data_IF_520078379490
#
_entry.id   IF_520078379490
#
_cell.length_a   1.000
_cell.length_b   1.000
_cell.length_c   1.000
_cell.angle_alpha   90.00
_cell.angle_beta   90.00
_cell.angle_gamma   90.00
#
_symmetry.space_group_name_H-M   'P 1'
#
loop_
_entity.id
_entity.type
_entity.pdbx_description
1 polymer ?
#
# COMPACT_ATOMS: atom_id res chain seq x y z
N UNK A 1 18.62 7.07 6.32
CA UNK A 1 17.57 7.67 6.80
C UNK A 1 16.23 8.29 6.36
N UNK A 2 16.18 8.96 5.55
CA UNK A 2 15.02 9.39 4.38
C UNK A 2 14.26 8.20 3.66
N UNK A 3 15.28 7.35 3.28
CA UNK A 3 14.25 6.16 2.44
C UNK A 3 13.70 5.10 4.14
N UNK A 4 14.42 4.97 4.76
CA UNK A 4 13.66 4.08 5.92
C UNK A 4 12.41 4.96 6.31
N UNK A 5 12.36 6.49 6.44
CA UNK A 5 11.23 6.72 7.00
C UNK A 5 10.00 6.85 5.52
N UNK A 6 10.40 6.79 4.85
CA UNK A 6 9.76 6.73 3.35
C UNK A 6 9.03 4.85 3.62
N UNK A 7 9.91 4.14 3.87
CA UNK A 7 9.34 2.79 4.17
C UNK A 7 8.62 2.64 5.15
N UNK A 8 8.71 3.51 6.16
CA UNK A 8 8.16 3.18 7.64
C UNK A 8 6.24 4.00 7.16
N UNK A 9 6.52 5.10 6.68
CA UNK A 9 5.05 5.98 5.88
C UNK A 9 4.33 5.10 5.36
N UNK A 10 4.62 4.37 4.46
CA UNK A 10 3.92 3.25 3.25
C UNK A 10 3.59 2.15 4.22
N UNK A 11 4.26 1.72 4.98
CA UNK A 11 3.69 0.28 6.07
C UNK A 11 2.48 1.23 6.60
N UNK A 12 2.55 1.95 7.23
CA UNK A 12 1.40 2.30 8.44
C UNK A 12 0.40 2.72 7.25
N UNK A 13 0.52 4.26 6.31
CA UNK A 13 -0.06 3.67 5.02
C UNK A 13 -1.02 2.49 5.04
N UNK A 14 -0.56 1.22 4.50
CA UNK A 14 -1.24 0.19 4.04
C UNK A 14 -1.59 -0.57 4.61
N UNK A 15 -1.34 -0.03 6.27
CA UNK A 15 -1.58 -1.50 7.31
C UNK A 15 -3.36 -0.86 7.64
N UNK A 16 -3.50 0.00 7.31
CA UNK A 16 -4.54 0.83 7.95
C UNK A 16 -5.79 0.21 6.96
N UNK A 17 -5.81 0.59 5.90
CA UNK A 17 -6.65 -0.44 5.04
C UNK A 17 -6.74 -1.67 4.67
N UNK A 18 -5.79 -2.89 5.76
CA UNK A 18 -5.86 -4.38 5.31
C UNK A 18 -6.48 -4.59 6.84
N UNK A 19 -6.30 -3.80 7.89
CA UNK A 19 -7.14 -4.15 9.08
C UNK A 19 -8.26 -3.33 8.98
N UNK A 20 -8.58 -2.23 8.78
CA UNK A 20 -9.72 -2.03 8.49
C UNK A 20 -10.97 -2.72 7.50
N UNK A 21 -10.43 -3.00 6.43
CA UNK A 21 -11.11 -3.85 5.71
C UNK A 21 -11.79 -5.20 5.93
N UNK A 22 -10.75 -5.62 7.04
CA UNK A 22 -11.23 -7.30 7.73
C UNK A 22 -11.99 -7.02 8.76
N UNK A 23 -12.15 -6.18 9.35
CA UNK A 23 -12.66 -5.67 10.98
C UNK A 23 -14.10 -4.57 10.21
N UNK A 24 -14.41 -4.19 9.60
CA UNK A 24 -15.25 -2.98 9.28
C UNK A 24 -16.52 -4.28 8.97
N UNK A 25 -16.37 -5.08 7.74
CA UNK A 25 -17.54 -5.70 7.64
C UNK A 25 -17.80 -7.28 8.73
N UNK A 26 -16.94 -7.35 9.70
CA UNK A 26 -17.16 -7.83 10.57
C UNK A 26 -17.98 -7.03 12.02
N UNK A 27 -17.68 -5.87 12.05
CA UNK A 27 -18.37 -5.14 13.05
C UNK A 27 -19.65 -4.52 12.57
N UNK A 28 -19.95 -4.40 11.40
CA UNK A 28 -21.07 -3.92 10.72
C UNK A 28 -21.83 -4.83 10.08
N UNK A 29 -21.94 -6.07 10.67
CA UNK A 29 -22.63 -7.26 10.31
C UNK A 29 -22.91 -7.43 8.78
N UNK A 30 -21.88 -7.02 7.91
CA UNK A 30 -22.36 -6.95 6.53
C UNK A 30 -22.38 -8.32 5.70
N UNK A 31 -23.09 -9.16 4.61
CA UNK A 31 -23.23 -9.94 3.80
C UNK A 31 -21.91 -10.82 4.16
N UNK A 32 -20.81 -10.47 3.79
CA UNK A 32 -19.81 -11.45 3.73
C UNK A 32 -18.64 -10.93 4.58
N UNK A 33 -18.99 -11.13 6.19
CA UNK A 33 -18.16 -10.71 6.88
C UNK A 33 -16.51 -11.18 6.69
N UNK A 34 -16.55 -12.25 6.29
CA UNK A 34 -15.34 -12.62 6.24
C UNK A 34 -14.22 -12.73 4.63
N UNK A 35 -14.40 -11.05 4.48
CA UNK A 35 -13.59 -11.14 2.98
C UNK A 35 -11.98 -11.45 2.36
N UNK A 36 -11.58 -11.51 3.56
CA UNK A 36 -9.77 -11.86 3.12
C UNK A 36 -9.69 -13.60 3.76
N UNK A 37 -9.49 -14.54 3.20
CA UNK A 37 -8.76 -15.78 3.93
C UNK A 37 -7.29 -15.68 4.18
N UNK A 38 -6.93 -16.26 4.72
CA UNK A 38 -5.50 -15.87 5.66
C UNK A 38 -4.71 -16.02 5.08
N UNK A 39 -4.89 -16.69 3.62
CA UNK A 39 -3.64 -17.12 2.38
C UNK A 39 -4.23 -15.70 1.67
N UNK A 40 -5.16 -14.45 1.77
CA UNK A 40 -5.02 -13.22 1.16
C UNK A 40 -4.12 -12.63 1.38
N UNK A 41 -3.76 -12.49 3.16
CA UNK A 41 -3.32 -11.71 4.04
C UNK A 41 -1.91 -12.05 4.15
N UNK A 42 -1.61 -13.28 3.76
CA UNK A 42 0.22 -13.70 3.13
C UNK A 42 0.35 -13.26 2.12
N UNK A 43 -0.25 -13.25 1.12
CA UNK A 43 0.18 -12.36 -0.36
C UNK A 43 0.15 -11.04 0.27
N UNK A 44 -0.31 -10.34 1.03
CA UNK A 44 -0.26 -8.97 1.14
C UNK A 44 1.12 -8.75 1.89
N UNK A 45 1.19 -9.00 2.83
CA UNK A 45 2.78 -9.26 3.51
C UNK A 45 3.81 -9.79 2.44
N UNK A 46 3.75 -11.21 1.97
CA UNK A 46 4.67 -11.02 0.83
C UNK A 46 5.06 -10.22 -0.19
N UNK A 47 4.18 -8.98 -0.50
CA UNK A 47 4.25 -8.03 -1.35
C UNK A 47 4.62 -6.85 -1.07
N UNK A 48 4.28 -7.04 -0.02
CA UNK A 48 4.56 -5.62 1.40
C UNK A 48 6.03 -5.64 1.65
N UNK A 49 6.57 -6.41 1.93
CA UNK A 49 8.05 -7.28 3.08
C UNK A 49 8.98 -7.05 1.30
N UNK A 50 9.07 -7.08 0.01
CA UNK A 50 10.27 -6.72 -0.76
C UNK A 50 9.83 -5.12 -1.37
N UNK A 51 8.49 -4.85 -1.03
CA UNK A 51 8.41 -3.60 -1.63
C UNK A 51 8.98 -2.63 -0.57
N UNK A 52 9.28 -2.98 1.18
CA UNK A 52 9.75 -2.25 1.86
C UNK A 52 11.40 -2.11 2.22
N UNK A 53 11.60 -3.59 1.66
CA UNK A 53 12.88 -3.75 1.75
C UNK A 53 13.95 -3.67 1.33
N UNK A 54 13.26 -3.75 -0.22
CA UNK A 54 13.47 -3.64 -1.68
C UNK A 54 13.66 -2.34 -2.34
N UNK A 55 12.48 -1.80 -2.21
CA UNK A 55 12.21 -0.74 -3.08
C UNK A 55 13.01 -0.03 -2.55
N UNK A 56 12.71 0.59 -1.17
CA UNK A 56 12.67 2.04 -0.52
C UNK A 56 14.24 2.16 0.14
N UNK A 57 15.08 0.79 0.25
CA UNK A 57 15.96 1.08 0.65
C UNK A 57 17.04 1.20 -0.68
N UNK A 58 17.22 0.76 -1.77
CA UNK A 58 17.39 1.10 -3.12
C UNK A 58 17.19 2.33 -3.76
N UNK A 59 16.04 3.50 -3.15
CA UNK A 59 16.38 4.61 -3.31
C UNK A 59 17.01 5.39 -3.65
N UNK A 60 17.25 6.29 -4.70
CA UNK A 60 18.25 7.06 -4.98
C UNK A 60 18.39 8.15 -3.62
N UNK A 61 19.08 8.96 -3.38
CA UNK A 61 19.08 9.82 -2.62
C UNK A 61 18.33 11.14 -3.25
N UNK A 62 17.43 11.82 -2.43
CA UNK A 62 16.86 12.94 -2.99
C UNK A 62 17.95 13.82 -2.82
N UNK A 63 18.20 15.22 -3.87
CA UNK A 63 18.69 16.15 -5.06
C UNK A 63 18.98 17.36 -3.51
N UNK A 64 19.86 17.35 -2.68
CA UNK A 64 20.17 18.35 -1.86
C UNK A 64 19.80 18.05 -0.77
N UNK A 65 20.12 16.62 -0.23
CA UNK A 65 20.03 15.58 1.50
C UNK A 65 21.57 16.24 1.68
N UNK A 66 22.69 15.78 1.02
CA UNK A 66 23.69 16.18 1.39
C UNK A 66 23.93 17.83 2.05
N UNK A 67 23.22 19.01 1.28
CA UNK A 67 23.23 20.23 2.34
C UNK A 67 22.49 20.74 3.30
N UNK A 68 21.63 19.93 3.84
CA UNK A 68 20.82 20.07 4.80
C UNK A 68 21.75 19.66 5.99
N UNK A 69 21.48 20.40 6.92
CA UNK A 69 21.71 20.72 8.54
C UNK A 69 21.85 18.84 9.26
N UNK A 70 22.78 18.52 10.03
CA UNK A 70 22.48 17.55 10.01
C UNK A 70 21.36 17.26 11.37
N UNK A 71 20.74 16.24 11.85
CA UNK A 71 19.48 16.47 12.38
C UNK A 71 20.13 16.45 13.64
N UNK A 72 19.15 16.81 14.40
CA UNK A 72 19.07 17.03 16.14
C UNK A 72 18.63 15.55 16.32
N UNK A 73 19.32 15.11 17.82
CA UNK A 73 19.32 14.05 18.45
C UNK A 73 17.62 13.92 19.17
N UNK A 74 17.20 15.24 19.13
CA UNK A 74 16.35 15.16 20.10
C UNK A 74 14.91 15.67 18.99
N UNK A 75 15.26 15.04 17.58
CA UNK A 75 14.24 15.21 16.60
C UNK A 75 13.63 13.86 16.76
N UNK A 76 11.90 13.85 16.98
CA UNK A 76 11.07 13.14 16.88
C UNK A 76 11.50 12.16 15.07
N UNK A 77 11.23 10.75 15.00
CA UNK A 77 11.26 10.00 13.93
C UNK A 77 10.62 10.90 12.46
N UNK A 78 9.12 11.07 12.97
CA UNK A 78 8.23 10.81 12.17
C UNK A 78 7.10 12.20 12.95
N UNK A 79 7.41 13.15 12.22
CA UNK A 79 7.00 14.19 12.34
C UNK A 79 4.96 14.16 12.33
N UNK A 80 4.36 14.92 13.17
CA UNK A 80 2.85 14.76 13.06
C UNK A 80 2.07 15.26 11.79
N UNK A 81 2.86 16.11 11.02
CA UNK A 81 2.23 16.13 9.81
C UNK A 81 2.50 14.95 8.76
N UNK A 82 3.19 14.10 9.07
CA UNK A 82 3.90 13.04 7.79
C UNK A 82 3.05 11.68 8.37
N UNK A 83 3.20 11.26 9.67
CA UNK A 83 2.03 10.56 10.36
C UNK A 83 0.57 10.98 9.64
N UNK A 84 0.07 12.19 9.96
CA UNK A 84 -1.14 12.65 9.26
C UNK A 84 -1.79 11.93 7.97
N UNK A 85 -0.22 12.68 6.91
CA UNK A 85 -0.62 12.25 5.53
C UNK A 85 -0.51 10.74 5.69
N UNK A 86 0.20 9.66 6.08
CA UNK A 86 -0.02 8.43 6.16
C UNK A 86 -1.21 7.86 6.68
N UNK A 87 -1.96 8.86 7.96
CA UNK A 87 -3.14 7.86 8.15
C UNK A 87 -4.45 8.57 6.91
N UNK A 88 -4.45 9.49 6.46
CA UNK A 88 -5.02 10.00 5.51
C UNK A 88 -4.97 9.69 4.41
N UNK A 89 -4.05 8.86 3.53
CA UNK A 89 -3.58 7.82 2.51
C UNK A 89 -4.65 6.69 2.99
N UNK A 90 -4.24 5.83 4.00
CA UNK A 90 -4.17 4.53 4.50
C UNK A 90 -5.97 4.67 4.07
N UNK A 91 -6.87 5.92 5.02
CA UNK A 91 -7.92 5.75 4.93
C UNK A 91 -8.41 6.17 3.75
N UNK A 92 -8.48 6.93 3.08
CA UNK A 92 -8.75 7.06 1.73
C UNK A 92 -8.54 5.85 0.57
N UNK A 93 -7.65 5.05 1.02
CA UNK A 93 -7.34 3.41 0.22
C UNK A 93 -8.97 2.45 0.68
N UNK A 94 -9.06 2.74 2.33
CA UNK A 94 -9.94 2.24 2.90
C UNK A 94 -11.14 2.28 2.29
N UNK A 95 -11.72 3.76 2.25
CA UNK A 95 -12.76 4.14 1.82
C UNK A 95 -13.21 3.67 -0.09
N UNK A 96 -12.28 3.65 -1.07
CA UNK A 96 -12.16 3.12 -2.09
C UNK A 96 -12.56 1.58 -1.79
N UNK A 97 -11.48 0.82 -1.29
CA UNK A 97 -12.17 -0.57 -0.72
C UNK A 97 -13.35 -0.93 -0.53
N UNK A 98 -14.21 -0.33 0.47
CA UNK A 98 -15.36 -0.25 1.03
C UNK A 98 -16.25 -0.16 -0.02
N UNK A 99 -16.37 1.31 -0.64
CA UNK A 99 -16.72 1.35 -2.01
C UNK A 99 -17.06 0.52 -2.80
N UNK A 100 -15.93 -0.60 -3.13
CA UNK A 100 -15.61 -1.27 -4.25
C UNK A 100 -16.48 -2.80 -3.60
N UNK A 101 -16.57 -3.07 -2.35
CA UNK A 101 -17.35 -4.12 -1.89
C UNK A 101 -18.67 -3.93 -1.61
N UNK A 102 -18.99 -2.22 -1.25
CA UNK A 102 -20.70 -2.76 -1.45
C UNK A 102 -21.37 -2.20 -3.45
N UNK A 103 -19.86 -1.84 -3.85
CA UNK A 103 -20.75 -2.07 -5.34
C UNK A 103 -20.71 -3.64 -6.12
N UNK A 104 -19.99 -4.21 -5.50
CA UNK A 104 -19.68 -5.94 -5.83
C UNK A 104 -21.45 -6.10 -5.21
N UNK A 105 -21.72 -5.85 -4.33
CA UNK A 105 -22.77 -6.54 -3.44
C UNK A 105 -24.28 -5.70 -4.48
N UNK A 106 -23.84 -4.51 -4.69
CA UNK A 106 -25.25 -3.81 -5.32
C UNK A 106 -25.42 -4.48 -6.98
N UNK A 107 -24.46 -5.17 -7.42
CA UNK A 107 -24.19 -5.65 -8.78
C UNK A 107 -24.47 -7.24 -8.81
N UNK A 108 -24.94 -7.81 -7.25
CA UNK A 108 -25.54 -8.86 -7.33
C UNK A 108 -23.94 -9.93 -7.36
N UNK A 109 -23.03 -9.52 -7.13
CA UNK A 109 -22.17 -10.80 -6.96
C UNK A 109 -21.77 -11.31 -5.84
N UNK A 110 -21.45 -12.31 -6.03
CA UNK A 110 -20.86 -13.67 -5.01
C UNK A 110 -19.92 -13.21 -3.83
N UNK A 111 -19.98 -14.12 -3.09
CA UNK A 111 -18.48 -13.67 -1.97
C UNK A 111 -17.11 -14.15 -3.03
N UNK A 112 -17.06 -15.20 -3.62
CA UNK A 112 -15.97 -14.73 -4.73
C UNK A 112 -15.62 -13.71 -5.53
N UNK A 113 -17.12 -13.19 -6.30
CA UNK A 113 -16.83 -11.79 -6.67
C UNK A 113 -16.64 -10.90 -5.98
N UNK A 114 -16.73 -10.61 -5.04
CA UNK A 114 -16.29 -9.73 -4.18
C UNK A 114 -15.60 -9.32 -4.10
N UNK A 115 -14.75 -10.50 -3.11
CA UNK A 115 -13.63 -10.82 -2.84
C UNK A 115 -12.43 -10.86 -4.10
N UNK A 116 -12.46 -10.89 -5.29
CA UNK A 116 -11.45 -10.59 -6.31
C UNK A 116 -11.38 -9.33 -6.55
N UNK A 117 -12.66 -8.41 -6.78
CA UNK A 117 -12.63 -6.99 -6.75
C UNK A 117 -12.05 -6.49 -5.73
N UNK A 118 -12.20 -6.62 -4.20
CA UNK A 118 -11.76 -5.87 -2.90
C UNK A 118 -10.45 -6.40 -3.18
N UNK A 119 -9.96 -7.64 -3.02
CA UNK A 119 -8.37 -7.65 -2.87
C UNK A 119 -7.95 -6.71 -4.30
N UNK A 120 -8.36 -7.19 -5.26
CA UNK A 120 -7.53 -6.16 -6.33
C UNK A 120 -7.61 -5.00 -6.74
N UNK A 121 -8.46 -4.48 -5.99
CA UNK A 121 -8.22 -3.11 -5.49
C UNK A 121 -7.54 -2.36 -4.40
N UNK A 122 -7.11 -3.52 -3.20
CA UNK A 122 -6.23 -3.31 -2.35
C UNK A 122 -4.99 -3.21 -3.40
N UNK A 123 -4.35 -4.28 -3.79
CA UNK A 123 -3.04 -4.65 -4.70
C UNK A 123 -3.05 -3.62 -5.55
N UNK A 124 -3.82 -3.17 -5.97
CA UNK A 124 -3.79 -1.63 -7.23
C UNK A 124 -3.37 -0.47 -6.26
N UNK A 125 -4.23 -0.20 -5.23
CA UNK A 125 -3.29 1.08 -4.16
C UNK A 125 -2.66 0.70 -3.71
N UNK A 126 -2.11 -0.27 -3.17
CA UNK A 126 -0.90 -0.67 -2.56
C UNK A 126 0.46 -0.63 -3.78
N UNK A 127 0.32 -0.54 -5.03
CA UNK A 127 1.45 -0.65 -6.45
C UNK A 127 1.38 0.99 -6.30
N UNK A 128 -0.06 1.87 -6.41
CA UNK A 128 -0.07 3.54 -6.55
C UNK A 128 0.75 4.31 -5.21
N UNK A 129 0.19 3.20 -4.14
CA UNK A 129 0.93 4.12 -2.85
C UNK A 129 2.05 3.59 -2.51
N UNK A 130 2.62 2.66 -3.22
CA UNK A 130 4.50 2.44 -3.03
C UNK A 130 5.27 3.29 -4.16
N UNK A 131 4.48 4.11 -5.25
CA UNK A 131 4.93 5.02 -6.28
C UNK A 131 4.95 6.38 -5.68
N UNK A 132 3.35 6.92 -4.79
CA UNK A 132 3.30 8.09 -4.27
C UNK A 132 4.68 8.29 -3.03
N UNK A 133 4.76 7.24 -2.45
CA UNK A 133 5.47 7.37 -1.22
C UNK A 133 6.91 6.94 -1.59
N UNK A 134 7.96 7.07 -2.71
CA UNK A 134 8.72 6.83 -3.39
C UNK A 134 9.92 8.46 -3.30
N UNK A 135 9.30 9.58 -3.15
CA UNK A 135 9.25 10.69 -3.09
C UNK A 135 8.64 11.61 -2.23
N UNK A 136 9.32 12.83 -1.36
CA UNK A 136 8.56 13.64 -0.91
C UNK A 136 8.36 14.80 -1.44
N UNK A 137 9.00 15.07 -2.30
CA UNK A 137 9.51 15.93 -3.23
C UNK A 137 9.00 15.89 -4.63
N UNK A 138 9.37 15.25 -5.02
CA UNK A 138 9.31 15.04 -6.39
C UNK A 138 7.92 14.82 -7.02
N UNK A 139 7.28 15.10 -7.90
CA UNK A 139 5.65 14.56 -8.41
C UNK A 139 6.47 12.96 -9.09
N UNK A 140 4.88 12.36 -9.37
CA UNK A 140 4.91 10.82 -9.85
C UNK A 140 5.33 10.55 -11.18
N UNK A 141 5.09 11.92 -12.17
CA UNK A 141 6.26 12.05 -13.31
C UNK A 141 7.76 11.76 -14.00
N UNK A 142 7.77 12.65 -12.82
CA UNK A 142 9.46 12.48 -12.45
C UNK A 142 10.35 11.07 -11.64
N UNK A 143 9.35 10.77 -11.04
CA UNK A 143 9.63 9.69 -10.00
C UNK A 143 9.68 8.29 -10.93
N UNK A 144 9.35 7.99 -12.22
CA UNK A 144 9.20 6.97 -13.01
C UNK A 144 10.65 7.21 -13.76
N UNK A 145 10.85 8.47 -13.58
CA UNK A 145 12.50 8.87 -14.24
C UNK A 145 13.57 8.36 -13.57
N UNK A 146 13.23 7.85 -12.46
CA UNK A 146 14.09 7.22 -11.33
C UNK A 146 14.88 6.10 -11.60
N UNK A 147 15.93 5.82 -11.81
CA UNK A 147 16.93 4.40 -12.24
C UNK A 147 16.63 3.60 -11.11
N UNK A 148 15.80 3.50 -10.39
CA UNK A 148 15.54 2.04 -9.50
C UNK A 148 14.48 0.72 -10.27
N UNK A 149 15.70 -0.31 -10.83
CA UNK A 149 15.36 -1.05 -11.54
C UNK A 149 14.75 -2.62 -10.57
N UNK A 150 15.13 -2.35 -9.59
CA UNK A 150 13.86 -3.44 -8.77
C UNK A 150 12.57 -2.74 -8.79
N UNK A 151 11.74 -1.75 -9.00
CA UNK A 151 10.90 -1.00 -9.07
C UNK A 151 10.08 -2.00 -9.95
N UNK A 152 10.11 -1.84 -11.22
CA UNK A 152 9.36 -2.44 -12.33
C UNK A 152 9.37 -4.33 -11.85
N UNK A 153 10.39 -4.83 -11.50
CA UNK A 153 10.05 -6.15 -10.92
C UNK A 153 9.27 -6.48 -10.06
N UNK A 154 9.31 -6.04 -8.81
CA UNK A 154 8.19 -5.91 -7.90
C UNK A 154 6.76 -5.60 -8.34
N UNK A 155 6.61 -4.97 -8.86
CA UNK A 155 5.46 -4.81 -9.47
C UNK A 155 5.08 -5.93 -10.43
N UNK A 156 5.93 -6.12 -11.11
CA UNK A 156 5.49 -7.21 -12.04
C UNK A 156 4.98 -8.33 -11.48
N UNK A 157 6.10 -9.00 -10.20
CA UNK A 157 5.98 -9.96 -9.79
C UNK A 157 4.54 -9.81 -8.57
N UNK A 158 4.07 -8.51 -8.24
CA UNK A 158 3.09 -8.49 -7.71
C UNK A 158 1.61 -8.55 -8.57
N UNK A 159 1.59 -8.24 -9.74
CA UNK A 159 0.69 -8.23 -10.87
C UNK A 159 0.76 -10.03 -11.51
N UNK A 160 1.54 -10.55 -11.63
CA UNK A 160 1.66 -12.08 -11.88
C UNK A 160 0.88 -13.00 -10.26
N UNK A 161 1.15 -12.49 -9.16
CA UNK A 161 0.80 -13.31 -7.82
C UNK A 161 -0.52 -12.85 -8.08
N UNK A 162 -0.89 -11.59 -8.18
CA UNK A 162 -2.38 -11.28 -8.49
C UNK A 162 -3.66 -12.26 -9.60
N UNK A 163 -2.57 -12.25 -11.11
CA UNK A 163 -3.70 -13.16 -11.93
C UNK A 163 -3.35 -14.55 -11.03
N UNK A 164 -2.28 -15.35 -10.44
CA UNK A 164 -2.46 -16.04 -10.35
C UNK A 164 -3.90 -16.54 -9.39
N UNK A 165 -3.79 -15.95 -8.16
CA UNK A 165 -4.80 -16.04 -7.36
C UNK A 165 -6.04 -15.67 -7.94
N UNK A 166 -6.20 -15.26 -8.66
CA UNK A 166 -7.61 -14.74 -9.31
C UNK A 166 -7.97 -16.37 -10.03
N UNK A 167 -6.70 -16.37 -11.11
CA UNK A 167 -7.38 -17.66 -12.40
C UNK A 167 -6.76 -18.90 -11.74
N UNK A 168 -6.11 -18.93 -10.87
CA UNK A 168 -5.88 -20.36 -10.34
C UNK A 168 -6.27 -21.15 -9.46
N UNK A 169 -7.23 -21.38 -9.44
CA UNK A 169 -8.64 -22.14 -8.42
C UNK A 169 -7.69 -23.00 -6.71
#
# INVERSE_FOLDING_TARGET
>A
YSNIKKAIQYIISIHIPIVLTVSLPLFLGWIYPHIFTPVHVIFLELIMGPTCSIVYENEPMEKGTMQQKPRKMTDTFLNWKELSISIVQGLMITAGVLVTYQYAIYKGGNEENTRAMVFSTLIFANIFLSLVNRSFIYSIFEIIKYKNKLFPIIISATLLMLLMILYIP
#
